data_IF_290180416337
#
_entry.id   IF_290180416337
#
_cell.length_a   1.000
_cell.length_b   1.000
_cell.length_c   1.000
_cell.angle_alpha   90.00
_cell.angle_beta   90.00
_cell.angle_gamma   90.00
#
_symmetry.space_group_name_H-M   'P 1'
#
loop_
_entity.id
_entity.type
_entity.pdbx_description
1 polymer ?
#
# COMPACT_ATOMS: atom_id res chain seq x y z
N UNK A 1 -3.44 -0.81 -23.30
CA UNK A 1 -3.35 -1.50 -23.79
C UNK A 1 -3.06 -2.15 -22.52
N UNK A 2 -4.50 -1.90 -21.20
CA UNK A 2 -3.89 -2.21 -20.23
C UNK A 2 -3.92 -3.63 -20.51
N UNK A 3 -3.21 -4.95 -19.96
CA UNK A 3 -3.07 -6.62 -20.14
C UNK A 3 -4.18 -6.69 -18.43
N UNK A 4 -5.15 -7.06 -19.23
CA UNK A 4 -6.32 -7.64 -18.43
C UNK A 4 -5.69 -8.95 -17.72
N UNK A 5 -5.30 -8.84 -16.43
CA UNK A 5 -4.26 -9.81 -16.03
C UNK A 5 -5.68 -10.83 -15.26
N UNK A 6 -5.96 -11.84 -15.66
CA UNK A 6 -7.24 -12.60 -14.90
C UNK A 6 -8.43 -12.28 -15.10
N UNK A 7 -9.44 -13.75 -15.87
CA UNK A 7 -10.58 -13.36 -16.04
C UNK A 7 -12.13 -12.08 -15.46
N UNK A 8 -12.64 -12.00 -16.07
CA UNK A 8 -13.47 -10.83 -15.74
C UNK A 8 -13.89 -11.02 -14.33
N UNK A 9 -13.64 -10.12 -12.94
CA UNK A 9 -13.47 -10.39 -11.94
C UNK A 9 -13.85 -8.84 -11.66
N UNK A 10 -14.86 -8.78 -10.67
CA UNK A 10 -15.09 -7.52 -10.06
C UNK A 10 -13.73 -6.79 -9.36
N UNK A 11 -13.45 -5.51 -9.58
CA UNK A 11 -12.70 -5.10 -8.82
C UNK A 11 -13.31 -5.11 -6.74
N UNK A 12 -12.05 -5.38 -5.92
CA UNK A 12 -12.32 -5.84 -5.06
C UNK A 12 -12.82 -7.11 -5.04
N UNK A 13 -12.90 -8.26 -5.92
CA UNK A 13 -12.85 -9.28 -5.38
C UNK A 13 -11.87 -10.02 -5.62
N UNK A 14 -11.45 -10.90 -4.35
CA UNK A 14 -10.68 -12.15 -4.30
C UNK A 14 -10.95 -13.46 -4.49
N UNK A 15 -9.94 -13.88 -5.57
CA UNK A 15 -10.02 -15.27 -6.29
C UNK A 15 -9.81 -16.12 -5.15
N UNK A 16 -10.57 -17.47 -5.01
CA UNK A 16 -10.53 -18.39 -3.92
C UNK A 16 -8.76 -18.54 -3.79
N UNK A 17 -7.96 -18.63 -4.95
CA UNK A 17 -6.81 -19.18 -4.40
C UNK A 17 -5.96 -17.54 -3.80
N UNK A 18 -6.41 -16.62 -3.54
CA UNK A 18 -5.93 -15.56 -3.08
C UNK A 18 -6.37 -15.19 -1.81
N UNK A 19 -7.89 -15.67 -1.67
CA UNK A 19 -8.12 -15.81 0.22
C UNK A 19 -7.61 -16.35 1.20
N UNK A 20 -7.02 -17.95 0.31
CA UNK A 20 -6.52 -18.77 0.96
C UNK A 20 -5.01 -18.54 0.94
N UNK A 21 -4.51 -17.93 0.52
CA UNK A 21 -3.08 -17.21 0.32
C UNK A 21 -3.54 -16.44 1.81
N UNK A 22 -4.16 -15.28 1.63
CA UNK A 22 -4.52 -14.27 2.68
C UNK A 22 -4.27 -15.09 4.01
N UNK A 23 -5.78 -15.95 3.74
CA UNK A 23 -5.50 -16.15 5.27
C UNK A 23 -4.67 -17.24 5.80
N UNK A 24 -3.89 -17.97 4.77
CA UNK A 24 -2.87 -18.58 5.26
C UNK A 24 -1.82 -17.60 6.04
N UNK A 25 -1.54 -16.30 5.11
CA UNK A 25 -0.56 -15.48 5.61
C UNK A 25 -1.11 -14.99 7.26
N UNK A 26 -1.95 -14.95 7.37
CA UNK A 26 -2.86 -13.99 8.99
C UNK A 26 -2.21 -15.15 9.81
N UNK A 27 -2.45 -16.73 8.90
CA UNK A 27 -2.50 -17.59 10.73
C UNK A 27 -0.87 -17.64 10.73
N UNK A 28 0.30 -17.24 9.46
CA UNK A 28 1.53 -17.40 9.62
C UNK A 28 1.91 -16.19 10.12
N UNK A 29 1.80 -14.90 10.14
CA UNK A 29 1.85 -13.59 11.04
C UNK A 29 1.22 -13.47 12.31
N UNK A 30 0.24 -14.40 12.56
CA UNK A 30 0.10 -14.13 13.78
C UNK A 30 0.83 -15.52 14.51
N UNK A 31 1.02 -16.80 14.15
CA UNK A 31 2.36 -17.64 14.73
C UNK A 31 3.32 -17.08 14.81
N UNK A 32 4.09 -16.53 13.76
CA UNK A 32 5.67 -16.55 13.98
C UNK A 32 5.86 -14.82 14.86
N UNK A 33 5.04 -13.61 14.13
CA UNK A 33 4.98 -12.11 14.98
C UNK A 33 4.33 -12.16 15.52
N UNK A 34 3.05 -12.46 16.29
CA UNK A 34 1.88 -12.08 16.78
C UNK A 34 0.73 -10.84 16.47
N UNK A 35 0.76 -11.03 15.07
CA UNK A 35 0.43 -10.21 14.26
C UNK A 35 -1.16 -9.77 14.74
N UNK A 36 -1.44 -8.41 15.14
CA UNK A 36 -2.65 -8.18 15.69
C UNK A 36 -2.93 -6.69 14.47
N UNK A 37 -3.83 -6.61 13.62
CA UNK A 37 -4.39 -5.59 13.59
C UNK A 37 -5.44 -4.57 13.85
N UNK A 38 -5.14 -3.01 13.65
CA UNK A 38 -6.03 -1.89 14.15
C UNK A 38 -6.69 -1.39 13.09
N UNK A 39 -8.09 -0.88 13.67
CA UNK A 39 -9.45 -0.40 12.22
C UNK A 39 -9.17 -1.04 11.14
N UNK A 40 -9.27 -2.37 11.77
CA UNK A 40 -9.47 -3.06 9.83
C UNK A 40 -10.81 -2.90 9.90
N UNK A 41 -11.44 -2.77 10.18
CA UNK A 41 -13.10 -1.82 9.86
C UNK A 41 -13.38 -0.59 9.03
N UNK A 42 -12.22 0.13 9.24
CA UNK A 42 -12.43 1.48 8.18
C UNK A 42 -12.20 1.10 7.14
N UNK A 43 -11.26 -0.03 6.41
CA UNK A 43 -10.80 -0.02 5.08
C UNK A 43 -12.03 -0.48 4.27
N UNK A 44 -13.01 0.62 3.27
CA UNK A 44 -13.95 0.74 2.72
C UNK A 44 -13.86 -0.82 1.45
N UNK A 45 -15.34 -1.74 1.57
CA UNK A 45 -15.32 -2.50 1.34
C UNK A 45 -15.04 -2.62 -0.52
N UNK A 46 -15.84 -1.66 -0.89
CA UNK A 46 -15.84 -1.56 -2.32
C UNK A 46 -15.31 0.05 -3.55
N UNK A 47 -15.33 0.67 -4.14
CA UNK A 47 -15.09 1.57 -4.92
C UNK A 47 -13.41 1.68 -5.25
N UNK A 48 -13.13 3.14 -5.96
CA UNK A 48 -11.83 3.19 -5.56
C UNK A 48 -11.12 3.59 -4.47
N UNK A 49 -9.77 2.99 -4.07
CA UNK A 49 -9.27 3.38 -3.03
C UNK A 49 -8.03 3.98 -3.02
N UNK A 50 -7.11 4.10 -2.17
CA UNK A 50 -5.44 4.55 -2.00
C UNK A 50 -5.08 4.20 -0.90
N UNK A 51 -4.73 3.10 -0.62
CA UNK A 51 -3.58 2.68 0.90
C UNK A 51 -2.59 3.62 0.37
N UNK A 52 -2.37 4.36 1.12
CA UNK A 52 -0.95 4.89 1.80
C UNK A 52 -0.44 4.44 3.28
N UNK A 53 0.91 3.30 2.93
CA UNK A 53 1.70 3.15 4.14
C UNK A 53 3.10 3.52 3.72
N UNK A 54 3.78 3.42 5.28
CA UNK A 54 5.04 3.81 5.33
C UNK A 54 5.59 2.55 4.42
N UNK A 55 7.05 2.67 4.08
CA UNK A 55 7.99 1.40 3.62
C UNK A 55 9.32 1.15 3.89
N UNK A 56 9.36 0.66 5.27
CA UNK A 56 10.56 0.44 5.72
C UNK A 56 10.84 -1.25 5.63
N UNK A 57 10.38 -2.01 5.35
CA UNK A 57 10.39 -3.38 4.98
C UNK A 57 10.29 -3.97 3.39
N UNK A 58 11.31 -5.02 2.84
CA UNK A 58 10.25 -6.00 1.27
C UNK A 58 8.93 -6.40 2.00
N UNK A 59 8.63 -7.06 3.24
CA UNK A 59 7.38 -7.22 3.41
C UNK A 59 6.23 -6.94 3.27
N UNK A 60 6.13 -5.47 3.45
CA UNK A 60 5.17 -4.38 3.79
C UNK A 60 4.09 -4.52 2.40
N UNK A 61 4.42 -4.73 1.29
CA UNK A 61 3.41 -5.20 0.18
C UNK A 61 2.47 -6.01 0.41
N UNK A 62 3.14 -7.27 0.93
CA UNK A 62 2.67 -8.53 1.02
C UNK A 62 1.87 -8.12 3.10
N UNK A 63 2.34 -7.45 3.92
CA UNK A 63 1.57 -7.39 5.35
C UNK A 63 0.58 -6.17 4.93
N UNK A 64 0.43 -5.36 4.13
CA UNK A 64 -1.11 -4.77 3.59
C UNK A 64 -1.71 -5.26 2.97
N UNK A 65 -1.27 -6.41 2.13
CA UNK A 65 -2.29 -7.91 1.41
C UNK A 65 -2.85 -8.12 2.65
N UNK A 66 -2.19 -8.51 3.44
CA UNK A 66 -3.14 -9.31 5.07
C UNK A 66 -3.67 -8.26 5.50
N UNK A 67 -3.67 -7.16 6.06
CA UNK A 67 -4.39 -6.51 6.52
C UNK A 67 -5.58 -6.60 5.91
N UNK A 68 -5.48 -6.13 4.74
CA UNK A 68 -6.40 -5.08 4.04
C UNK A 68 -7.53 -6.06 3.19
N UNK A 69 -8.91 -6.46 3.61
CA UNK A 69 -9.43 -7.38 3.10
C UNK A 69 -10.29 -7.51 2.16
N UNK A 70 -9.51 -6.86 1.04
CA UNK A 70 -9.65 -6.55 -0.75
C UNK A 70 -8.63 -6.67 -1.07
N UNK A 71 -9.18 -7.01 -2.87
CA UNK A 71 -7.33 -7.09 -3.58
C UNK A 71 -6.53 -5.75 -3.91
N UNK A 72 -5.58 -5.61 -3.44
CA UNK A 72 -5.01 -4.44 -3.71
C UNK A 72 -3.83 -4.07 -4.95
N UNK A 73 -4.02 -3.63 -5.91
CA UNK A 73 -2.95 -3.31 -6.72
C UNK A 73 -1.76 -2.47 -6.66
N UNK A 74 -0.54 -2.88 -6.90
CA UNK A 74 0.67 -2.62 -6.34
C UNK A 74 1.62 -2.05 -8.18
N UNK A 75 2.13 -0.60 -7.85
CA UNK A 75 3.06 -0.06 -9.27
C UNK A 75 4.25 -1.06 -8.53
N UNK A 76 4.70 -1.71 -9.38
CA UNK A 76 5.95 -2.37 -8.94
C UNK A 76 7.01 -2.38 -10.35
N UNK A 77 8.48 -2.00 -9.64
CA UNK A 77 9.43 -1.79 -11.42
C UNK A 77 9.57 -3.12 -11.61
N UNK A 78 9.64 -2.22 -13.48
CA UNK A 78 9.71 -3.72 -14.48
C UNK A 78 10.65 -4.70 -14.27
N UNK A 79 11.23 -4.64 -13.18
CA UNK A 79 12.60 -5.13 -13.02
C UNK A 79 12.30 -6.59 -11.93
N UNK A 80 11.43 -6.16 -11.30
CA UNK A 80 10.74 -7.33 -10.44
C UNK A 80 9.95 -8.36 -10.83
N UNK A 81 9.85 -7.72 -12.53
CA UNK A 81 9.04 -9.06 -13.29
C UNK A 81 9.68 -10.17 -14.20
N UNK A 82 11.04 -10.25 -13.80
CA UNK A 82 11.67 -11.24 -14.34
C UNK A 82 11.53 -12.46 -13.37
N UNK A 83 11.99 -13.35 -13.96
CA UNK A 83 12.09 -14.89 -13.52
C UNK A 83 12.96 -15.37 -12.18
N UNK A 84 12.50 -15.89 -10.96
CA UNK A 84 11.59 -16.59 -11.29
C UNK A 84 9.92 -16.04 -10.23
N UNK A 85 10.14 -14.27 -10.37
CA UNK A 85 9.30 -14.22 -9.16
C UNK A 85 7.97 -12.87 -9.84
N UNK A 86 8.24 -13.15 -11.32
CA UNK A 86 6.96 -12.56 -12.08
C UNK A 86 5.60 -13.35 -11.62
N UNK A 87 5.70 -14.61 -11.24
CA UNK A 87 4.33 -14.84 -10.78
C UNK A 87 4.18 -14.57 -9.76
N UNK A 88 4.70 -14.65 -8.85
CA UNK A 88 4.04 -14.09 -7.25
C UNK A 88 3.92 -12.53 -7.60
N UNK A 89 4.40 -11.67 -8.08
CA UNK A 89 4.14 -10.40 -8.43
C UNK A 89 3.06 -10.28 -8.81
N UNK A 90 2.84 -10.65 -9.65
CA UNK A 90 1.44 -10.84 -10.20
C UNK A 90 0.41 -11.02 -9.23
N UNK A 91 0.42 -12.42 -8.69
CA UNK A 91 -0.60 -12.97 -7.86
C UNK A 91 -0.61 -12.27 -6.37
N UNK A 92 -0.14 -11.16 -6.39
CA UNK A 92 -0.05 -10.49 -5.07
C UNK A 92 -0.85 -9.01 -5.76
N UNK A 93 -1.00 -8.78 -6.78
CA UNK A 93 -1.64 -7.19 -7.55
C UNK A 93 -1.13 -6.61 -8.24
N UNK A 94 0.71 -6.54 -8.24
CA UNK A 94 1.82 -6.04 -8.67
C UNK A 94 1.56 -6.05 -10.03
N UNK A 95 1.65 -4.60 -10.46
CA UNK A 95 1.65 -4.47 -12.13
C UNK A 95 2.83 -3.31 -12.56
N UNK A 96 3.82 -3.88 -13.49
CA UNK A 96 4.96 -3.26 -14.09
C UNK A 96 4.53 -1.74 -14.17
N UNK A 97 5.31 -0.50 -13.66
CA UNK A 97 5.70 0.53 -14.03
C UNK A 97 7.01 1.03 -14.63
N UNK A 98 7.16 1.88 -16.24
CA UNK A 98 7.88 2.11 -16.35
C UNK A 98 8.41 3.62 -15.43
N UNK A 99 9.32 3.74 -14.66
CA UNK A 99 9.38 4.89 -13.80
C UNK A 99 10.62 5.77 -14.85
N UNK A 100 11.13 5.82 -15.41
CA UNK A 100 12.56 6.25 -16.10
C UNK A 100 11.94 7.38 -17.29
N UNK A 101 10.37 6.85 -17.96
CA UNK A 101 9.52 8.18 -18.53
C UNK A 101 8.82 8.76 -17.77
N UNK A 102 9.10 9.80 -16.33
CA UNK A 102 8.89 10.97 -15.39
C UNK A 102 7.46 10.74 -14.43
N UNK A 103 7.08 9.32 -14.95
CA UNK A 103 6.16 8.88 -13.84
C UNK A 103 4.52 9.11 -14.47
N UNK A 104 4.60 9.51 -15.44
CA UNK A 104 2.98 10.01 -16.09
C UNK A 104 2.85 8.65 -16.83
N UNK A 105 3.19 7.60 -17.15
CA UNK A 105 2.88 6.35 -17.61
C UNK A 105 2.12 5.78 -15.91
N UNK A 106 2.93 5.77 -14.90
CA UNK A 106 2.34 5.12 -13.53
C UNK A 106 0.91 5.79 -13.55
N UNK A 107 1.17 7.08 -13.65
CA UNK A 107 -0.34 7.99 -13.27
C UNK A 107 -1.56 7.54 -13.88
N UNK A 108 -1.19 7.24 -15.07
CA UNK A 108 -1.99 6.61 -16.29
C UNK A 108 -2.63 5.68 -15.80
N UNK A 109 -1.97 4.42 -15.56
CA UNK A 109 -2.09 3.57 -15.22
C UNK A 109 -3.00 3.19 -13.56
N UNK A 110 -2.47 4.15 -12.93
CA UNK A 110 -3.01 4.04 -11.73
C UNK A 110 -4.67 5.04 -11.57
N UNK A 111 -4.86 5.25 -12.61
CA UNK A 111 -6.30 6.10 -12.60
C UNK A 111 -7.06 5.09 -13.37
N UNK A 112 -6.23 4.45 -14.47
CA UNK A 112 -7.11 3.51 -14.97
C UNK A 112 -7.69 1.93 -13.87
N UNK A 113 -6.74 1.96 -12.91
CA UNK A 113 -7.07 1.15 -12.45
C UNK A 113 -8.32 1.55 -11.09
N UNK A 114 -8.02 2.78 -10.29
CA UNK A 114 -9.18 3.76 -10.03
C UNK A 114 -10.81 3.68 -10.76
N UNK A 115 -10.96 3.83 -12.12
CA UNK A 115 -11.74 4.27 -12.36
C UNK A 115 -12.75 2.89 -12.92
N UNK A 116 -11.87 1.53 -13.04
CA UNK A 116 -12.42 0.32 -12.82
C UNK A 116 -12.79 -0.40 -11.53
N UNK A 117 -12.68 0.88 -10.16
CA UNK A 117 -13.14 1.10 -9.07
C UNK A 117 -12.01 -0.29 -8.22
N UNK A 118 -10.64 -0.22 -8.23
CA UNK A 118 -9.75 -0.91 -7.06
C UNK A 118 -9.02 -0.25 -6.74
N UNK A 119 -8.91 -1.10 -5.85
CA UNK A 119 -7.66 -0.39 -4.69
C UNK A 119 -6.30 -0.34 -4.85
N UNK A 120 -5.78 0.91 -4.68
CA UNK A 120 -4.49 0.74 -5.49
C UNK A 120 -3.46 1.07 -3.91
N UNK A 121 -2.07 0.18 -3.59
CA UNK A 121 -1.32 0.54 -2.74
C UNK A 121 -0.32 1.33 -3.13
N UNK A 122 0.02 2.31 -2.34
CA UNK A 122 1.05 3.30 -2.83
C UNK A 122 1.91 3.88 -1.54
N UNK A 123 2.86 3.84 -1.63
CA UNK A 123 4.39 4.09 -0.62
C UNK A 123 4.88 5.93 -1.20
N UNK A 124 4.55 6.74 -0.11
CA UNK A 124 4.25 7.76 -0.67
C UNK A 124 6.03 8.05 -0.65
N UNK A 125 6.76 7.55 0.09
CA UNK A 125 8.31 7.48 0.58
C UNK A 125 8.73 7.41 -0.61
N UNK A 126 8.21 6.58 -1.80
CA UNK A 126 8.82 6.33 -3.32
C UNK A 126 9.17 5.77 -3.34
N UNK A 127 11.27 5.55 -2.34
CA UNK A 127 11.67 4.33 -2.60
C UNK A 127 12.46 3.01 -0.96
N UNK A 128 12.41 2.34 -0.55
CA UNK A 128 12.92 1.58 0.87
C UNK A 128 13.98 2.65 1.14
N UNK A 129 14.12 2.76 2.42
CA UNK A 129 14.71 3.27 3.58
C UNK A 129 16.10 3.22 3.14
N UNK A 130 16.78 1.87 2.16
CA UNK A 130 18.53 2.18 1.48
C UNK A 130 18.42 3.00 0.91
N UNK A 131 17.65 3.83 -0.15
CA UNK A 131 17.98 4.52 -1.20
C UNK A 131 18.09 5.98 -0.07
N UNK A 132 19.34 6.37 0.67
CA UNK A 132 19.43 7.57 1.18
C UNK A 132 19.32 9.01 0.14
N UNK A 133 18.55 9.35 -0.09
CA UNK A 133 17.61 10.48 -1.10
C UNK A 133 15.70 11.15 -0.77
N UNK A 134 15.44 11.16 0.17
CA UNK A 134 13.99 11.97 0.29
C UNK A 134 13.21 11.41 1.39
N UNK A 135 13.20 11.80 2.64
CA UNK A 135 12.30 11.88 3.81
C UNK A 135 10.81 12.42 2.89
N UNK A 136 11.00 13.30 1.89
CA UNK A 136 10.31 14.16 1.30
C UNK A 136 8.86 13.37 0.50
N UNK A 137 7.48 13.77 1.14
CA UNK A 137 6.36 12.65 1.09
C UNK A 137 6.43 12.91 -1.04
N UNK A 138 6.50 12.25 -1.62
CA UNK A 138 6.06 12.28 -3.57
C UNK A 138 4.83 12.97 -3.68
N UNK A 139 4.45 13.23 -3.93
CA UNK A 139 3.16 14.48 -4.69
C UNK A 139 2.47 13.20 -5.29
N UNK A 140 2.50 12.38 -6.32
CA UNK A 140 2.09 11.31 -7.19
C UNK A 140 1.20 10.96 -6.59
N UNK A 141 0.84 10.53 -4.99
CA UNK A 141 -0.19 9.93 -3.82
C UNK A 141 -1.64 11.15 -4.22
N UNK A 142 -1.26 11.90 -3.93
CA UNK A 142 -2.22 13.29 -3.78
C UNK A 142 -3.12 13.13 -5.10
N UNK A 143 -1.54 13.28 -6.65
CA UNK A 143 -2.27 13.55 -7.90
C UNK A 143 -2.74 12.71 -8.05
N UNK A 144 -2.85 11.51 -7.98
CA UNK A 144 -3.70 10.42 -8.35
C UNK A 144 -5.17 10.15 -7.97
N UNK A 145 -5.25 10.56 -6.17
CA UNK A 145 -6.30 10.67 -5.58
C UNK A 145 -6.83 11.77 -5.99
N UNK A 146 -6.50 12.89 -6.16
CA UNK A 146 -7.29 14.12 -6.19
C UNK A 146 -7.82 13.55 -7.98
N UNK A 147 -7.57 13.16 -8.61
CA UNK A 147 -8.01 13.29 -10.27
C UNK A 147 -8.49 12.11 -10.30
N UNK A 148 -8.14 10.98 -9.72
CA UNK A 148 -9.39 9.54 -9.47
C UNK A 148 -10.40 9.62 -8.61
N UNK A 149 -10.79 10.44 -8.11
CA UNK A 149 -11.90 10.66 -7.13
C UNK A 149 -11.86 9.61 -6.31
N UNK A 150 -10.72 9.14 -5.52
CA UNK A 150 -10.80 8.49 -4.39
C UNK A 150 -10.04 8.26 -3.51
N UNK A 151 -10.45 8.12 -2.20
CA UNK A 151 -10.17 8.37 -0.63
C UNK A 151 -8.74 7.88 -0.68
N UNK A 152 -8.00 8.55 0.18
CA UNK A 152 -6.69 7.96 0.87
C UNK A 152 -6.68 7.32 2.13
N UNK A 153 -6.71 5.76 2.56
CA UNK A 153 -6.49 5.21 3.58
C UNK A 153 -5.02 5.21 4.25
N UNK A 154 -5.03 5.80 5.17
CA UNK A 154 -3.58 5.70 5.59
C UNK A 154 -3.53 4.39 6.38
N UNK A 155 -2.59 3.87 6.24
CA UNK A 155 -1.81 2.48 6.81
C UNK A 155 -0.39 2.77 7.69
N UNK A 156 -0.36 2.50 8.59
CA UNK A 156 0.86 2.33 9.25
C UNK A 156 1.42 0.51 9.21
N UNK A 157 2.54 0.17 8.72
CA UNK A 157 3.21 -0.72 9.83
C UNK A 157 3.96 -1.00 10.16
N UNK A 158 3.96 -1.45 10.93
CA UNK A 158 5.24 -1.96 12.26
C UNK A 158 6.52 -2.91 11.99
N UNK A 159 6.85 -2.53 12.26
CA UNK A 159 8.54 -3.72 12.39
C UNK A 159 7.93 -5.08 12.73
N UNK A 160 8.47 -5.80 11.74
CA UNK A 160 8.96 -7.11 12.19
C UNK A 160 9.39 -7.75 13.61
N UNK A 161 9.18 -8.21 14.39
CA UNK A 161 9.90 -8.73 15.63
C UNK A 161 10.29 -9.27 14.71
N UNK A 162 12.25 -9.40 15.51
CA UNK A 162 13.60 -10.24 15.25
C UNK A 162 12.74 -11.55 16.51
N UNK A 163 13.48 -12.50 16.07
CA UNK A 163 12.87 -14.09 16.97
C UNK A 163 13.43 -13.61 18.85
N UNK A 164 14.38 -12.86 19.20
CA UNK A 164 14.90 -12.57 20.86
C UNK A 164 13.32 -11.10 20.95
N UNK A 165 13.00 -10.33 20.24
CA UNK A 165 11.84 -9.64 20.25
C UNK A 165 10.64 -10.12 20.75
N UNK A 166 10.28 -11.11 19.66
CA UNK A 166 9.25 -12.17 19.89
C UNK A 166 8.97 -12.50 21.03
N UNK A 167 10.29 -13.34 21.27
CA UNK A 167 10.73 -14.31 22.87
C UNK A 167 10.09 -13.20 24.10
N UNK A 168 10.47 -11.96 24.41
CA UNK A 168 10.00 -10.95 24.91
C UNK A 168 8.92 -10.15 24.55
N UNK A 169 7.59 -10.82 23.83
CA UNK A 169 6.14 -10.29 23.33
C UNK A 169 6.74 -9.82 22.50
N UNK A 170 7.45 -9.18 22.07
CA UNK A 170 7.16 -8.37 20.81
C UNK A 170 6.59 -8.93 19.46
N UNK A 171 5.43 -7.98 18.86
CA UNK A 171 4.45 -8.29 18.26
C UNK A 171 4.48 -7.58 17.16
N UNK A 172 4.05 -7.79 15.70
CA UNK A 172 3.45 -6.92 14.33
C UNK A 172 2.21 -6.13 14.44
N UNK A 173 2.07 -5.01 14.96
CA UNK A 173 0.83 -4.10 14.63
C UNK A 173 0.80 -3.63 13.12
N UNK A 174 -0.55 -3.85 12.80
CA UNK A 174 -0.65 -3.42 11.90
C UNK A 174 -2.07 -1.96 12.05
N UNK A 175 -2.22 -0.59 11.66
CA UNK A 175 -2.74 0.24 12.01
C UNK A 175 -3.41 0.95 10.80
N UNK A 176 -4.62 0.77 10.79
CA UNK A 176 -5.87 1.18 9.91
C UNK A 176 -5.87 2.50 10.48
N UNK A 177 -6.20 3.83 9.77
CA UNK A 177 -6.41 5.09 9.97
C UNK A 177 -8.15 4.88 9.28
N UNK A 178 -8.82 6.75 9.53
CA UNK A 178 -9.46 6.96 8.76
C UNK A 178 -9.92 7.01 7.87
N UNK A 179 -10.17 7.11 6.46
CA UNK A 179 -9.94 7.63 4.89
C UNK A 179 -10.12 9.02 4.91
N UNK A 180 -8.81 9.55 4.15
CA UNK A 180 -9.13 11.14 3.89
C UNK A 180 -9.16 11.41 2.57
N UNK A 181 -10.54 12.05 2.27
CA UNK A 181 -11.08 12.54 1.03
C UNK A 181 -10.43 13.88 0.57
N UNK A 182 -9.63 13.78 -0.92
CA UNK A 182 -9.13 14.70 -1.28
C UNK A 182 -10.10 15.86 -2.27
N UNK A 183 -10.09 16.90 -2.26
CA UNK A 183 -10.75 17.66 -2.83
C UNK A 183 -10.54 17.11 -3.98
N UNK A 184 -10.95 16.93 -5.19
CA UNK A 184 -10.76 16.77 -6.94
C UNK A 184 -10.63 17.85 -7.17
N UNK A 185 -11.15 19.14 -7.43
CA UNK A 185 -10.55 20.73 -7.82
C UNK A 185 -9.15 21.18 -7.13
N UNK A 186 -8.13 20.01 -6.29
CA UNK A 186 -6.62 20.55 -5.70
C UNK A 186 -6.11 20.71 -6.81
N UNK A 187 -5.40 21.81 -7.04
CA UNK A 187 -4.19 21.76 -7.69
C UNK A 187 -3.10 22.88 -7.57
N UNK A 188 -2.14 22.44 -8.70
CA UNK A 188 -0.80 23.40 -8.05
C UNK A 188 0.26 22.51 -7.40
N UNK A 189 1.66 22.16 -7.53
CA UNK A 189 2.74 21.56 -7.14
C UNK A 189 3.12 21.84 -5.57
N UNK A 190 2.37 23.32 -4.93
CA UNK A 190 2.82 23.43 -3.70
C UNK A 190 1.47 22.66 -2.87
N UNK A 191 0.66 23.27 -3.49
CA UNK A 191 -0.60 22.23 -2.45
C UNK A 191 -0.74 20.33 -2.33
N UNK A 192 0.02 20.33 -3.91
CA UNK A 192 0.14 18.69 -3.88
C UNK A 192 1.41 18.67 -3.15
N UNK A 193 2.13 19.09 -2.98
CA UNK A 193 3.38 19.04 -1.44
C UNK A 193 2.76 18.96 -0.16
N UNK A 194 2.42 19.94 -0.08
CA UNK A 194 1.27 20.07 1.42
C UNK A 194 0.66 19.29 1.99
N UNK A 195 0.20 18.63 1.03
CA UNK A 195 -0.99 17.23 1.04
C UNK A 195 -0.51 16.19 1.04
N UNK A 196 0.55 15.46 0.28
CA UNK A 196 1.12 14.58 0.24
C UNK A 196 1.57 14.45 2.35
N UNK A 197 2.75 15.79 2.63
CA UNK A 197 3.10 15.58 3.77
C UNK A 197 2.06 15.65 4.73
N UNK A 198 1.16 15.91 4.50
CA UNK A 198 -0.54 15.73 5.58
C UNK A 198 -0.97 13.73 5.63
N UNK A 199 -0.70 13.75 4.99
CA UNK A 199 -0.93 12.07 4.40
C UNK A 199 0.38 11.16 5.43
N UNK A 200 1.59 11.77 5.12
CA UNK A 200 2.62 11.30 5.55
C UNK A 200 2.32 11.47 7.10
N UNK A 201 2.10 12.37 7.58
CA UNK A 201 2.06 13.25 9.12
C UNK A 201 0.64 11.95 9.66
N UNK A 202 -0.06 11.73 8.78
CA UNK A 202 -1.42 10.79 9.18
C UNK A 202 -1.16 9.27 9.39
N UNK A 203 -0.24 8.32 8.47
CA UNK A 203 0.12 7.86 8.64
C UNK A 203 1.39 7.49 10.01
N UNK A 204 2.08 8.56 10.26
CA UNK A 204 3.39 8.64 11.15
C UNK A 204 2.39 8.82 12.61
N UNK A 205 1.02 8.90 12.40
CA UNK A 205 0.31 9.32 13.75
C UNK A 205 -0.24 8.75 13.94
N UNK A 206 -0.44 7.39 13.37
CA UNK A 206 -1.14 6.19 14.00
C UNK A 206 -0.37 5.49 15.04
N UNK A 207 -1.35 5.24 16.06
CA UNK A 207 -0.16 4.44 17.60
C UNK A 207 0.42 4.06 17.49
N UNK A 208 1.17 3.21 16.56
CA UNK A 208 2.15 2.48 16.42
C UNK A 208 3.53 3.29 16.07
N UNK A 209 3.10 4.39 15.30
CA UNK A 209 4.53 4.85 14.40
C UNK A 209 5.54 5.33 15.56
N UNK A 210 5.19 5.77 16.72
CA UNK A 210 6.06 6.62 17.81
C UNK A 210 6.17 5.48 18.79
N UNK A 211 6.38 4.64 19.00
CA UNK A 211 6.80 3.32 19.78
C UNK A 211 7.93 2.30 19.02
N UNK A 212 7.99 2.37 17.88
CA UNK A 212 9.09 0.95 17.09
C UNK A 212 9.83 1.85 16.43
N UNK A 213 10.13 3.29 16.24
CA UNK A 213 11.60 4.03 15.93
C UNK A 213 12.48 4.52 17.01
N UNK A 214 11.75 4.79 18.29
CA UNK A 214 13.01 4.96 19.46
C UNK A 214 14.13 3.94 19.84
N UNK A 215 15.67 4.31 19.67
CA UNK A 215 16.58 3.83 19.23
C UNK A 215 16.47 2.44 20.94
#
# INVERSE_FOLDING_TARGET
>A
MLQRFGGRRKPGEMSPRYRLFRWTMIRLCRLLFGYTLHGGERVPAEGPLIIASNHGQYADPVLVCVAVPRRVQWMGKKQLFRFPFRAFFRFIGTFPVDREGGGRAAIRAALAYLAEGWALGIFPEGTHKGDEGSKQAKSGVVVVASRGAAPVLPVYVGKLPGPLARLRGGRLHIYVGEPIDLDPALRGGAAYRAKAEEIMRSIYALPGAGKADAP
#
